data_IF_273797967489
#
_entry.id   IF_273797967489
#
_cell.length_a   1.000
_cell.length_b   1.000
_cell.length_c   1.000
_cell.angle_alpha   90.00
_cell.angle_beta   90.00
_cell.angle_gamma   90.00
#
_symmetry.space_group_name_H-M   'P 1'
#
loop_
_entity.id
_entity.type
_entity.pdbx_description
1 polymer ?
#
# COMPACT_ATOMS: atom_id res chain seq x y z
N UNK A 1 8.17 4.41 -3.42
CA UNK A 1 6.96 4.89 -2.76
C UNK A 1 5.74 4.41 -1.48
N UNK A 2 5.23 4.63 -0.57
CA UNK A 2 4.84 3.80 0.72
C UNK A 2 3.65 4.90 0.74
N UNK A 3 2.78 4.20 1.39
CA UNK A 3 1.18 4.76 1.36
C UNK A 3 0.95 4.66 2.92
N UNK A 4 -0.01 5.13 3.88
CA UNK A 4 -0.50 4.55 4.88
C UNK A 4 -2.08 4.34 4.98
N UNK A 5 -2.45 3.17 5.65
CA UNK A 5 -3.37 2.48 5.30
C UNK A 5 -3.98 2.26 7.13
N UNK A 6 -5.25 2.57 7.25
CA UNK A 6 -5.92 2.34 8.23
C UNK A 6 -6.94 2.74 9.11
N UNK A 7 -7.76 2.14 9.94
CA UNK A 7 -9.19 2.98 9.55
C UNK A 7 -9.34 4.41 10.13
N UNK A 8 -10.04 4.87 10.10
CA UNK A 8 -10.28 6.35 10.42
C UNK A 8 -10.19 6.83 12.08
N UNK A 9 -9.48 7.90 12.72
CA UNK A 9 -9.04 7.97 13.77
C UNK A 9 -7.68 6.97 15.30
N UNK A 10 -6.81 6.86 13.63
CA UNK A 10 -6.29 5.38 14.44
C UNK A 10 -4.62 6.34 14.18
N UNK A 11 -4.94 7.48 14.41
CA UNK A 11 -3.50 8.47 14.62
C UNK A 11 -2.58 8.86 13.18
N UNK A 12 -3.44 8.61 12.04
CA UNK A 12 -2.97 8.11 10.56
C UNK A 12 -2.32 9.87 10.75
N UNK A 13 -3.33 11.34 10.78
CA UNK A 13 -2.57 11.96 10.78
C UNK A 13 -2.00 12.79 11.83
N UNK A 14 -1.58 12.61 12.87
CA UNK A 14 -0.48 12.21 13.95
C UNK A 14 0.40 12.11 13.49
N UNK A 15 0.99 11.25 12.89
CA UNK A 15 1.96 10.34 12.33
C UNK A 15 2.16 11.33 11.36
N UNK A 16 1.46 11.48 10.44
CA UNK A 16 1.85 12.57 9.17
C UNK A 16 2.43 13.57 9.78
N UNK A 17 1.74 14.63 10.17
CA UNK A 17 2.19 15.70 10.86
C UNK A 17 3.62 15.67 11.54
N UNK A 18 3.88 14.30 12.22
CA UNK A 18 5.09 14.26 12.58
C UNK A 18 6.31 14.03 11.62
N UNK A 19 6.01 13.20 10.42
CA UNK A 19 6.63 13.19 9.47
C UNK A 19 6.77 14.01 8.26
N UNK A 20 5.98 14.74 8.01
CA UNK A 20 6.09 16.38 7.87
C UNK A 20 6.92 16.98 8.35
N UNK A 21 7.00 17.43 9.32
CA UNK A 21 7.92 17.94 10.38
C UNK A 21 9.25 17.98 9.82
N UNK A 22 9.43 16.69 9.68
CA UNK A 22 10.71 16.07 9.20
C UNK A 22 10.92 15.83 7.39
N UNK A 23 9.81 16.75 7.42
CA UNK A 23 9.99 16.45 5.68
C UNK A 23 10.51 17.75 4.97
N UNK A 24 11.62 17.13 3.81
CA UNK A 24 12.48 18.42 3.00
C UNK A 24 11.44 19.50 2.18
N UNK A 25 11.52 20.50 2.55
CA UNK A 25 10.89 21.35 1.57
C UNK A 25 11.15 21.63 0.18
N UNK A 26 9.62 21.70 -0.45
CA UNK A 26 9.72 21.05 -1.98
C UNK A 26 10.79 22.05 -2.75
N UNK A 27 11.28 23.39 -2.23
CA UNK A 27 11.86 24.15 -2.83
C UNK A 27 13.38 23.32 -3.21
N UNK A 28 13.89 22.47 -2.45
CA UNK A 28 15.09 21.94 -2.71
C UNK A 28 15.10 20.52 -3.95
N UNK A 29 13.94 20.36 -4.63
CA UNK A 29 13.48 19.38 -6.00
C UNK A 29 12.75 20.34 -7.10
N UNK A 30 13.87 20.98 -7.87
CA UNK A 30 13.29 22.13 -9.49
C UNK A 30 12.15 20.99 -9.85
N UNK A 31 12.11 19.90 -9.82
CA UNK A 31 11.66 19.30 -10.78
C UNK A 31 10.02 18.56 -10.48
N UNK A 32 9.59 18.64 -9.16
CA UNK A 32 8.86 17.83 -8.16
C UNK A 32 7.35 18.66 -7.87
N UNK A 33 6.36 18.48 -8.42
CA UNK A 33 5.67 18.45 -7.44
C UNK A 33 4.98 18.11 -6.23
N UNK A 34 4.98 18.85 -5.07
CA UNK A 34 4.80 18.26 -4.13
C UNK A 34 3.35 18.22 -3.74
N UNK A 35 2.65 17.55 -3.61
CA UNK A 35 1.16 17.56 -3.54
C UNK A 35 0.98 17.70 -1.74
N UNK A 36 -0.36 18.41 -1.18
CA UNK A 36 -0.39 18.48 0.05
C UNK A 36 -0.52 17.17 1.29
N UNK A 37 -0.40 16.40 0.15
CA UNK A 37 -0.54 15.07 1.01
C UNK A 37 0.69 13.79 0.39
N UNK A 38 1.01 14.75 -0.08
CA UNK A 38 2.97 13.63 -0.30
C UNK A 38 3.86 14.65 1.32
N UNK A 39 5.15 13.62 1.32
CA UNK A 39 5.71 13.99 2.09
C UNK A 39 7.00 13.25 1.79
N UNK A 40 8.08 13.85 1.80
CA UNK A 40 9.62 13.71 1.35
C UNK A 40 10.38 13.59 2.72
N UNK A 41 10.58 12.20 3.45
CA UNK A 41 11.63 12.23 4.55
C UNK A 41 12.93 11.67 4.17
N UNK A 42 13.99 12.04 4.87
CA UNK A 42 15.17 12.08 4.82
C UNK A 42 15.27 10.43 5.23
N UNK A 43 15.90 9.72 4.98
CA UNK A 43 16.41 8.12 5.83
C UNK A 43 17.82 8.58 6.38
N UNK A 44 17.19 8.38 8.01
CA UNK A 44 19.08 8.61 8.99
C UNK A 44 19.26 7.57 8.58
N UNK A 45 20.81 7.42 8.33
CA UNK A 45 21.98 6.86 8.53
C UNK A 45 23.22 6.99 8.41
N UNK A 46 23.98 5.93 9.60
CA UNK A 46 25.19 6.73 10.45
C UNK A 46 26.40 6.34 9.29
N UNK A 47 25.94 5.60 8.50
CA UNK A 47 27.10 5.46 7.60
C UNK A 47 27.43 6.96 6.62
N UNK A 48 26.14 7.20 5.88
CA UNK A 48 25.93 8.59 5.25
C UNK A 48 26.95 9.59 6.45
N UNK A 49 26.22 9.69 7.65
CA UNK A 49 26.83 11.07 8.41
C UNK A 49 28.34 10.59 8.43
N UNK A 50 28.99 9.74 8.66
CA UNK A 50 30.50 9.47 9.07
C UNK A 50 30.79 9.86 7.98
N UNK A 51 30.87 9.22 6.63
CA UNK A 51 31.21 9.76 5.36
C UNK A 51 31.26 11.26 4.82
N UNK A 52 30.43 11.73 5.69
CA UNK A 52 29.96 13.32 5.29
C UNK A 52 31.22 13.79 6.37
N UNK A 53 31.22 13.06 7.82
CA UNK A 53 31.85 13.60 8.62
C UNK A 53 33.61 13.72 7.75
N UNK A 54 33.99 12.65 7.41
CA UNK A 54 35.19 12.29 7.12
C UNK A 54 35.36 13.45 5.72
N UNK A 55 34.91 13.63 5.02
CA UNK A 55 35.03 13.94 3.73
C UNK A 55 34.71 15.43 3.86
N UNK A 56 33.55 16.09 3.86
CA UNK A 56 33.17 17.26 4.50
C UNK A 56 33.22 18.38 3.00
N UNK A 57 31.88 17.39 2.01
CA UNK A 57 32.01 17.70 1.02
C UNK A 57 30.94 19.09 0.86
N UNK A 58 31.10 19.40 -0.47
CA UNK A 58 30.54 20.80 -0.58
C UNK A 58 28.90 20.30 -0.55
N UNK A 59 28.37 19.67 -0.79
CA UNK A 59 27.06 19.18 -0.69
C UNK A 59 26.56 17.87 -0.39
N UNK A 60 25.71 17.75 0.64
CA UNK A 60 25.20 16.49 1.23
C UNK A 60 23.65 15.92 0.95
N UNK A 61 23.53 15.18 0.24
CA UNK A 61 22.38 14.42 -0.40
C UNK A 61 21.97 13.26 -0.02
N UNK A 62 21.32 13.20 1.29
CA UNK A 62 20.64 11.87 1.67
C UNK A 62 19.66 11.12 0.91
N UNK A 63 19.91 10.02 1.09
CA UNK A 63 18.75 9.05 0.27
C UNK A 63 17.32 9.45 1.11
N UNK A 64 16.04 9.68 0.41
CA UNK A 64 14.54 9.79 0.91
C UNK A 64 13.85 9.02 0.35
N UNK A 65 12.16 8.82 1.56
CA UNK A 65 11.73 7.93 1.74
C UNK A 65 10.48 8.85 0.95
N UNK A 66 9.37 8.23 0.26
CA UNK A 66 8.08 9.04 -0.19
C UNK A 66 7.01 8.43 0.39
N UNK A 67 6.47 9.49 0.69
CA UNK A 67 4.92 8.97 1.70
C UNK A 67 4.01 9.57 1.32
N UNK A 68 2.79 9.06 0.99
CA UNK A 68 1.64 9.47 0.56
C UNK A 68 0.49 9.61 2.22
N UNK A 69 -0.26 10.15 1.52
CA UNK A 69 -1.50 10.58 2.98
C UNK A 69 -2.91 10.13 2.28
N UNK A 70 -3.67 9.47 2.89
CA UNK A 70 -4.82 9.23 2.36
C UNK A 70 -6.07 8.82 3.34
N UNK A 71 -7.24 9.26 3.13
CA UNK A 71 -8.01 9.37 3.75
C UNK A 71 -8.59 8.06 4.45
N UNK A 72 -9.24 7.69 5.98
CA UNK A 72 -9.10 6.63 6.35
C UNK A 72 -10.22 5.70 5.53
N UNK A 73 -9.88 4.33 5.41
CA UNK A 73 -10.68 3.03 4.73
C UNK A 73 -12.12 3.16 6.03
N UNK A 74 -13.08 2.92 4.65
CA UNK A 74 -14.54 2.54 5.57
C UNK A 74 -14.65 1.10 4.89
N UNK A 75 -15.53 0.39 6.00
CA UNK A 75 -15.75 -0.91 5.46
C UNK A 75 -16.71 -0.74 4.75
N UNK A 76 -16.67 -1.80 3.53
CA UNK A 76 -17.80 -1.56 1.69
C UNK A 76 -16.84 -1.16 0.99
N UNK A 77 -16.15 -0.33 1.19
CA UNK A 77 -15.07 -0.05 0.28
C UNK A 77 -15.07 -0.79 -1.48
N UNK A 78 -14.84 -1.64 -0.94
CA UNK A 78 -14.80 -2.61 -2.44
C UNK A 78 -16.25 -3.09 -3.21
N UNK A 79 -17.49 -2.09 -2.55
CA UNK A 79 -18.73 -2.54 -2.46
C UNK A 79 -18.75 -0.47 -3.92
N UNK A 80 -18.04 0.22 -3.70
CA UNK A 80 -18.25 1.58 -4.41
C UNK A 80 -19.37 2.28 -3.20
N UNK A 81 -19.46 1.81 -1.71
CA UNK A 81 -20.26 2.73 -0.90
C UNK A 81 -18.70 3.55 -0.09
N UNK A 82 -19.21 4.93 0.31
CA UNK A 82 -18.29 6.29 0.23
C UNK A 82 -16.97 6.60 -0.73
N UNK A 83 -15.79 6.99 -0.07
CA UNK A 83 -14.67 7.57 -0.83
C UNK A 83 -13.67 5.88 -1.40
N UNK A 84 -14.35 5.14 -0.86
CA UNK A 84 -13.69 3.73 -0.69
C UNK A 84 -12.84 3.36 -2.03
N UNK A 85 -13.74 3.46 -3.72
CA UNK A 85 -13.20 3.36 -4.48
C UNK A 85 -11.88 4.23 -5.01
N UNK A 86 -12.14 5.19 -4.97
CA UNK A 86 -10.91 6.63 -4.81
C UNK A 86 -9.51 6.07 -4.33
N UNK A 87 -9.80 5.59 -2.84
CA UNK A 87 -8.76 4.77 -2.20
C UNK A 87 -7.78 4.28 -2.40
N UNK A 88 -8.56 3.05 -3.01
CA UNK A 88 -8.17 1.94 -3.59
C UNK A 88 -6.96 1.87 -5.18
N UNK A 89 -7.50 2.85 -5.68
CA UNK A 89 -6.78 3.71 -6.73
C UNK A 89 -5.54 4.35 -6.68
N UNK A 90 -5.88 4.95 -5.44
CA UNK A 90 -4.32 5.32 -4.69
C UNK A 90 -3.24 4.35 -4.07
N UNK A 91 -3.63 3.33 -3.82
CA UNK A 91 -3.36 2.14 -3.47
C UNK A 91 -2.47 1.73 -4.50
N UNK A 92 -2.81 1.78 -5.38
CA UNK A 92 -2.49 0.83 -6.84
C UNK A 92 -0.96 2.12 -7.36
N UNK A 93 -1.42 3.18 -7.21
CA UNK A 93 0.02 4.16 -7.48
C UNK A 93 0.99 3.77 -6.70
N UNK A 94 0.72 3.11 -5.41
CA UNK A 94 2.10 3.41 -4.47
C UNK A 94 2.94 1.62 -4.62
N UNK A 95 4.30 1.65 -3.61
CA UNK A 95 5.10 0.32 -4.11
C UNK A 95 4.88 -0.72 -2.94
N UNK A 96 4.10 0.43 -1.69
CA UNK A 96 4.05 -0.69 -0.40
C UNK A 96 3.26 -0.05 0.52
N UNK A 97 3.06 -0.64 1.95
CA UNK A 97 2.16 0.31 2.32
C UNK A 97 2.41 0.14 4.29
N UNK A 98 2.45 0.84 4.82
CA UNK A 98 2.49 1.65 6.15
C UNK A 98 1.28 1.11 6.82
N UNK A 99 0.53 -0.13 7.29
CA UNK A 99 -0.91 -0.17 7.61
C UNK A 99 -0.82 -0.31 9.70
N UNK A 100 -1.33 1.43 9.97
CA UNK A 100 -1.82 1.99 11.22
C UNK A 100 -2.62 1.67 11.79
N UNK A 101 -2.70 0.57 13.17
CA UNK A 101 -3.70 0.13 13.67
C UNK A 101 -3.65 0.75 15.01
N UNK A 102 -4.87 0.81 15.76
CA UNK A 102 -4.86 1.66 17.11
C UNK A 102 -5.01 0.77 18.24
N UNK A 103 -3.95 0.63 18.93
CA UNK A 103 -3.70 -0.06 20.37
C UNK A 103 -4.11 0.45 21.69
N UNK A 104 -5.49 1.67 21.52
CA UNK A 104 -5.37 2.42 22.75
C UNK A 104 -6.69 3.00 22.70
N UNK A 105 -6.94 3.04 24.13
CA UNK A 105 -8.56 3.69 24.44
C UNK A 105 -8.15 5.10 24.48
N UNK A 106 -9.47 6.03 23.95
CA UNK A 106 -9.57 7.45 24.06
C UNK A 106 -11.08 7.64 24.13
N UNK A 107 -11.52 8.34 25.33
CA UNK A 107 -12.80 8.98 25.31
C UNK A 107 -13.56 9.78 24.45
N UNK A 108 -12.32 10.50 24.16
CA UNK A 108 -12.68 11.70 23.35
C UNK A 108 -12.69 11.28 21.73
N UNK A 109 -12.37 10.02 21.64
CA UNK A 109 -12.09 9.52 19.87
C UNK A 109 -12.86 8.65 19.46
N UNK A 110 -13.98 8.62 19.00
CA UNK A 110 -15.57 7.80 19.00
C UNK A 110 -14.35 6.65 18.08
N UNK A 111 -14.57 5.64 17.65
CA UNK A 111 -14.29 4.38 16.63
C UNK A 111 -15.17 3.71 15.84
N UNK A 112 -15.09 3.48 14.87
CA UNK A 112 -16.01 3.37 13.72
C UNK A 112 -17.01 2.64 14.09
N UNK A 113 -16.40 1.08 14.94
CA UNK A 113 -17.09 0.65 15.72
C UNK A 113 -17.63 -0.06 17.00
N UNK A 114 -17.62 1.56 17.69
CA UNK A 114 -17.66 1.70 19.23
C UNK A 114 -17.14 1.10 20.42
N UNK A 115 -16.13 0.12 19.27
CA UNK A 115 -14.97 -0.83 20.28
C UNK A 115 -13.27 -0.68 19.64
N UNK A 116 -12.58 -0.41 20.32
CA UNK A 116 -11.50 -0.80 19.63
C UNK A 116 -10.73 -2.15 19.96
N UNK A 117 -10.23 -2.64 18.32
CA UNK A 117 -10.10 -3.59 17.86
C UNK A 117 -9.04 -4.27 17.24
N UNK A 118 -7.54 -3.92 17.06
CA UNK A 118 -6.59 -3.62 15.88
C UNK A 118 -7.04 -5.10 15.22
N UNK A 119 -6.96 -6.17 15.89
CA UNK A 119 -7.14 -7.51 14.82
C UNK A 119 -8.37 -7.82 14.38
N UNK A 120 -9.33 -7.03 14.13
CA UNK A 120 -10.54 -6.85 14.24
C UNK A 120 -10.45 -6.20 12.99
N UNK A 121 -9.82 -4.64 12.70
CA UNK A 121 -9.48 -3.43 12.11
C UNK A 121 -8.68 -4.11 10.78
N UNK A 122 -7.50 -4.95 11.24
CA UNK A 122 -6.64 -5.59 10.39
C UNK A 122 -7.18 -6.44 9.24
N UNK A 123 -8.37 -7.32 10.14
CA UNK A 123 -8.87 -8.27 9.17
C UNK A 123 -9.74 -7.79 8.48
N UNK A 124 -10.69 -6.90 8.91
CA UNK A 124 -11.42 -5.85 7.52
C UNK A 124 -10.38 -5.23 6.25
N UNK A 125 -9.37 -4.09 6.55
CA UNK A 125 -8.67 -3.96 5.86
C UNK A 125 -7.71 -5.05 4.66
N UNK A 126 -7.73 -6.32 5.36
CA UNK A 126 -7.17 -7.33 4.40
C UNK A 126 -7.88 -8.04 3.63
N UNK A 127 -9.45 -7.87 4.52
CA UNK A 127 -10.13 -8.53 3.33
C UNK A 127 -10.65 -7.51 2.25
N UNK A 128 -10.84 -6.16 2.41
CA UNK A 128 -11.25 -5.05 1.43
C UNK A 128 -9.91 -5.24 0.51
N UNK A 129 -8.94 -4.99 0.60
CA UNK A 129 -7.86 -5.48 -0.45
C UNK A 129 -8.00 -7.00 -1.09
N UNK A 130 -7.98 -7.96 -0.42
CA UNK A 130 -8.09 -9.32 -1.19
C UNK A 130 -9.47 -9.01 -1.82
N UNK A 131 -10.34 -8.68 -1.72
CA UNK A 131 -11.61 -8.84 -2.77
C UNK A 131 -11.67 -7.72 -4.05
N UNK A 132 -10.80 -6.85 -3.51
CA UNK A 132 -10.79 -6.10 -4.88
C UNK A 132 -9.81 -6.91 -5.65
N UNK A 133 -8.40 -7.53 -5.33
CA UNK A 133 -7.62 -8.34 -6.54
C UNK A 133 -8.72 -9.10 -6.96
N UNK A 134 -9.85 -9.74 -6.54
CA UNK A 134 -10.49 -10.73 -6.76
C UNK A 134 -11.12 -10.08 -8.11
N UNK A 135 -12.05 -9.04 -7.83
CA UNK A 135 -12.77 -8.31 -8.50
C UNK A 135 -12.18 -8.04 -9.67
N UNK A 136 -10.38 -7.60 -10.19
CA UNK A 136 -9.49 -7.69 -10.63
C UNK A 136 -9.38 -8.62 -11.51
N UNK A 137 -8.73 -9.85 -10.60
CA UNK A 137 -8.85 -11.28 -11.44
C UNK A 137 -9.51 -11.69 -11.84
N UNK A 138 -10.93 -11.87 -11.47
CA UNK A 138 -12.24 -11.93 -12.53
C UNK A 138 -12.37 -11.20 -13.68
N UNK A 139 -12.37 -10.05 -13.95
CA UNK A 139 -12.07 -9.33 -15.42
C UNK A 139 -11.09 -9.76 -16.42
N UNK A 140 -9.88 -9.52 -15.51
CA UNK A 140 -8.32 -10.19 -16.04
C UNK A 140 -8.50 -11.45 -17.09
N UNK A 141 -8.64 -12.89 -16.09
CA UNK A 141 -9.60 -13.85 -16.59
C UNK A 141 -10.34 -13.80 -17.95
N UNK A 142 -11.36 -13.07 -17.91
CA UNK A 142 -12.38 -13.09 -18.97
C UNK A 142 -11.81 -12.55 -20.16
N UNK A 143 -11.02 -11.45 -19.41
CA UNK A 143 -10.25 -10.98 -21.47
C UNK A 143 -9.44 -11.67 -21.92
N UNK A 144 -8.89 -12.54 -20.83
CA UNK A 144 -7.93 -13.15 -21.49
C UNK A 144 -8.31 -14.48 -22.04
N UNK A 145 -9.15 -15.10 -21.67
CA UNK A 145 -10.26 -16.18 -21.99
C UNK A 145 -10.94 -15.46 -23.56
N UNK A 146 -11.31 -14.45 -23.37
CA UNK A 146 -11.47 -13.99 -24.85
C UNK A 146 -10.95 -13.79 -25.58
N UNK A 147 -9.35 -13.30 -25.30
CA UNK A 147 -8.30 -12.88 -26.51
C UNK A 147 -7.64 -14.42 -26.75
N UNK A 148 -8.09 -15.67 -26.38
CA UNK A 148 -7.48 -16.68 -26.04
C UNK A 148 -8.47 -17.59 -27.45
N UNK A 149 -9.63 -17.38 -27.54
CA UNK A 149 -10.86 -17.59 -28.33
C UNK A 149 -10.12 -16.99 -30.08
N UNK A 150 -9.49 -16.01 -30.09
CA UNK A 150 -9.02 -15.39 -30.93
C UNK A 150 -7.54 -15.88 -31.45
N UNK A 151 -6.87 -16.58 -30.88
CA UNK A 151 -5.06 -16.71 -30.89
C UNK A 151 -4.89 -17.73 -29.93
N UNK A 152 -4.28 -18.49 -30.19
CA UNK A 152 -3.69 -19.73 -30.01
C UNK A 152 -2.31 -19.08 -29.66
N UNK A 153 -2.07 -18.60 -28.90
CA UNK A 153 -1.14 -17.66 -28.02
C UNK A 153 -0.40 -18.62 -26.91
N UNK A 154 0.44 -19.23 -26.62
CA UNK A 154 1.10 -20.16 -25.36
C UNK A 154 1.21 -19.00 -24.47
N UNK A 155 1.36 -17.52 -24.95
CA UNK A 155 1.58 -16.92 -23.63
C UNK A 155 -0.03 -16.44 -22.56
N UNK A 156 -0.60 -16.39 -23.84
CA UNK A 156 -2.05 -16.26 -23.19
C UNK A 156 -2.52 -17.88 -22.42
N UNK A 157 -2.19 -19.14 -22.64
CA UNK A 157 -2.42 -19.72 -21.49
C UNK A 157 -1.67 -19.78 -20.25
N UNK A 158 -0.13 -19.16 -20.14
CA UNK A 158 0.67 -19.12 -18.88
C UNK A 158 -0.30 -17.97 -18.13
N UNK A 159 -0.61 -16.81 -18.81
CA UNK A 159 -0.88 -15.48 -18.15
C UNK A 159 -2.83 -16.09 -17.28
N UNK A 160 -3.30 -17.12 -17.90
CA UNK A 160 -4.76 -17.66 -17.52
C UNK A 160 -4.51 -18.26 -16.39
N UNK A 161 -3.50 -19.23 -16.62
CA UNK A 161 -3.12 -20.09 -15.61
C UNK A 161 -2.50 -19.47 -13.94
N UNK A 162 -1.64 -19.13 -14.53
CA UNK A 162 -1.10 -17.32 -13.02
C UNK A 162 -2.06 -17.03 -12.75
N UNK A 163 -3.17 -16.44 -13.68
CA UNK A 163 -3.91 -15.80 -12.90
C UNK A 163 -5.67 -16.68 -12.35
N UNK A 164 -5.40 -18.17 -12.57
CA UNK A 164 -5.90 -18.69 -11.68
C UNK A 164 -6.36 -19.07 -10.79
N UNK A 165 -4.34 -19.29 -10.31
CA UNK A 165 -3.99 -20.02 -9.64
C UNK A 165 -4.10 -18.50 -8.44
N UNK A 166 -3.93 -16.96 -9.08
CA UNK A 166 -4.05 -15.87 -8.13
C UNK A 166 -5.56 -16.04 -7.38
N UNK A 167 -6.62 -16.31 -8.23
CA UNK A 167 -7.85 -16.26 -7.78
C UNK A 167 -7.70 -17.13 -6.77
N UNK A 168 -7.52 -18.34 -7.08
CA UNK A 168 -7.71 -19.37 -5.64
C UNK A 168 -7.30 -18.92 -4.68
N UNK A 169 -6.06 -18.32 -4.51
CA UNK A 169 -4.76 -18.29 -3.22
C UNK A 169 -5.91 -17.20 -2.69
N UNK A 170 -6.27 -15.98 -3.09
CA UNK A 170 -7.28 -14.91 -2.47
C UNK A 170 -8.61 -15.27 -1.81
N UNK A 171 -8.86 -16.46 -2.93
CA UNK A 171 -10.29 -17.10 -2.34
C UNK A 171 -10.19 -17.73 -1.20
N UNK A 172 -8.91 -18.37 -0.82
CA UNK A 172 -8.26 -18.81 0.18
C UNK A 172 -8.57 -17.65 1.44
N UNK A 173 -8.14 -16.96 1.49
CA UNK A 173 -8.26 -15.77 2.13
C UNK A 173 -6.65 -15.57 2.44
N UNK A 174 -5.69 -15.76 2.00
CA UNK A 174 -4.36 -15.32 1.46
C UNK A 174 -3.81 -14.19 0.68
N UNK A 175 -2.92 -13.31 1.00
CA UNK A 175 -2.61 -12.11 0.62
C UNK A 175 -1.89 -12.68 -1.11
N UNK A 176 -1.52 -12.45 -2.15
CA UNK A 176 -0.51 -13.07 -3.14
C UNK A 176 1.12 -13.03 -2.83
N UNK A 177 1.37 -11.60 -1.90
CA UNK A 177 2.43 -11.91 -1.42
C UNK A 177 3.13 -12.79 -0.67
N UNK A 178 2.25 -13.75 -0.25
CA UNK A 178 2.66 -14.61 0.97
C UNK A 178 1.97 -16.02 -0.43
N UNK A 179 2.00 -15.92 -1.19
CA UNK A 179 1.99 -17.17 -2.29
C UNK A 179 3.30 -17.35 -2.87
N UNK A 180 3.39 -18.67 -3.13
CA UNK A 180 4.46 -19.21 -3.70
C UNK A 180 4.67 -19.20 -5.41
N UNK A 181 5.43 -18.07 -5.83
CA UNK A 181 5.51 -17.72 -7.34
C UNK A 181 6.92 -18.52 -7.75
N UNK A 182 6.75 -18.93 -9.30
CA UNK A 182 8.08 -19.14 -10.38
C UNK A 182 8.15 -18.10 -10.67
N UNK A 183 9.56 -17.40 -10.73
CA UNK A 183 10.19 -16.50 -11.57
C UNK A 183 9.55 -15.67 -12.78
N UNK A 184 8.94 -16.92 -13.05
CA UNK A 184 7.84 -16.19 -14.74
C UNK A 184 6.48 -15.98 -14.05
N UNK A 185 5.80 -16.32 -13.58
CA UNK A 185 4.64 -16.13 -12.74
C UNK A 185 4.84 -14.96 -12.16
N UNK A 186 5.61 -14.22 -11.40
CA UNK A 186 6.09 -13.22 -10.85
C UNK A 186 6.29 -11.92 -11.86
N UNK A 187 7.06 -11.80 -12.63
CA UNK A 187 6.78 -11.23 -14.20
C UNK A 187 5.44 -10.89 -14.49
N UNK A 188 4.41 -11.79 -15.03
CA UNK A 188 3.47 -11.47 -15.00
C UNK A 188 2.43 -10.37 -13.91
N UNK A 189 2.63 -11.55 -12.36
CA UNK A 189 2.16 -10.50 -11.49
C UNK A 189 2.45 -8.87 -11.04
N UNK A 190 3.47 -9.10 -11.41
CA UNK A 190 3.94 -7.23 -11.55
C UNK A 190 3.33 -6.84 -12.26
N UNK A 191 2.84 -7.18 -13.30
CA UNK A 191 2.10 -5.83 -14.47
C UNK A 191 0.98 -6.17 -14.30
N UNK A 192 0.37 -6.74 -13.03
CA UNK A 192 -1.07 -6.19 -12.59
C UNK A 192 -1.18 -5.48 -11.22
N UNK A 193 -0.42 -5.36 -10.81
CA UNK A 193 0.23 -4.27 -9.33
C UNK A 193 -1.04 -4.52 -8.81
N UNK A 194 -1.75 -5.72 -7.82
CA UNK A 194 -2.33 -6.12 -6.88
C UNK A 194 -2.15 -5.35 -5.65
N UNK A 195 -3.04 -5.12 -5.07
CA UNK A 195 -3.02 -4.58 -3.87
C UNK A 195 -2.30 -5.36 -2.95
N UNK A 196 -2.77 -6.46 -2.83
CA UNK A 196 -2.17 -7.94 -2.16
C UNK A 196 -0.84 -8.26 -2.40
N UNK A 197 0.39 -7.75 -3.29
CA UNK A 197 1.22 -8.31 -3.25
C UNK A 197 2.20 -7.16 -3.31
N UNK A 198 1.68 -5.80 -2.81
CA UNK A 198 2.51 -4.81 -2.07
C UNK A 198 3.22 -5.33 -1.11
N UNK A 199 4.68 -4.90 -0.39
CA UNK A 199 4.86 -5.16 1.07
C UNK A 199 4.17 -4.76 1.98
N UNK A 200 3.78 -4.84 3.43
CA UNK A 200 3.04 -4.23 4.64
C UNK A 200 3.94 -4.20 5.50
N UNK A 201 4.21 -2.82 6.16
CA UNK A 201 4.48 -2.97 7.34
C UNK A 201 3.79 -2.10 8.30
N UNK A 202 3.52 -2.98 9.64
CA UNK A 202 2.52 -2.40 10.74
C UNK A 202 2.66 -1.60 11.52
N UNK A 203 2.34 -0.28 11.96
CA UNK A 203 2.41 0.69 12.84
C UNK A 203 1.38 0.74 13.77
N UNK A 204 1.34 -0.38 15.11
CA UNK A 204 1.04 -0.35 16.27
C UNK A 204 0.96 0.97 16.83
N UNK A 205 -0.71 2.06 16.99
CA UNK A 205 -0.05 3.08 18.05
C UNK A 205 -0.62 2.77 19.31
N UNK A 206 -0.06 3.20 20.28
CA UNK A 206 -0.48 3.41 21.95
C UNK A 206 -0.17 4.41 22.53
N UNK A 207 -0.82 4.66 23.30
CA UNK A 207 -1.04 5.93 24.17
C UNK A 207 0.13 5.98 25.33
N UNK A 208 0.83 7.12 24.97
CA UNK A 208 2.17 7.15 25.83
C UNK A 208 1.88 7.67 27.59
#
# INVERSE_FOLDING_TARGET
MLERVGLPNVGKSTLFNTLTKLAIPAENFPFCTIEPNEARVNIPDERFEWLCQLYKPKSEVSAFLEIHDIAGLVRGAHQGQGLGNSFLSHIRAVDGIFHVLRAFEDPDIIHVDDTVDPVRDLEIITEELRLKDVEFMERKIEDVEKSMKRSNDKQLKIELECCQRVKALLQEGKDVRLGEWKAADIEILNSFQLLTAKPVVYLVTFSQ
#
